data_IF_441573243353
#
_entry.id   IF_441573243353
#
_cell.length_a   1.000
_cell.length_b   1.000
_cell.length_c   1.000
_cell.angle_alpha   90.00
_cell.angle_beta   90.00
_cell.angle_gamma   90.00
#
_symmetry.space_group_name_H-M   'P 1'
#
loop_
_entity.id
_entity.type
_entity.pdbx_description
1 polymer ?
#
# COMPACT_ATOMS: atom_id res chain seq x y z
N UNK A 1 -1.28 -0.44 -7.84
CA UNK A 1 -0.93 -1.30 -7.36
C UNK A 1 -0.07 -1.16 -6.22
N UNK A 2 -0.46 -2.03 -5.29
CA UNK A 2 0.01 -1.90 -3.79
C UNK A 2 0.97 -3.39 -3.84
N UNK A 3 2.40 -3.20 -3.68
CA UNK A 3 2.69 -4.47 -3.17
C UNK A 3 3.93 -4.55 -1.99
N UNK A 4 4.00 -5.60 -1.28
CA UNK A 4 4.75 -5.52 0.04
C UNK A 4 6.13 -5.49 -0.24
N UNK A 5 6.97 -3.89 -0.94
CA UNK A 5 8.17 -4.12 -1.32
C UNK A 5 7.65 -2.15 -0.18
N UNK A 6 9.02 -1.47 -0.23
CA UNK A 6 9.18 -0.25 -0.03
C UNK A 6 9.48 0.74 -1.10
N UNK A 7 9.94 2.06 -1.62
CA UNK A 7 10.24 2.45 -2.69
C UNK A 7 11.85 2.38 -3.33
N UNK A 8 12.61 1.59 -2.37
CA UNK A 8 14.03 0.92 -3.08
C UNK A 8 13.57 -0.30 -3.78
N UNK A 9 12.16 -0.84 -3.66
CA UNK A 9 12.19 -2.68 -4.10
C UNK A 9 12.15 -3.72 -3.26
N UNK A 10 12.87 -3.29 -1.90
CA UNK A 10 13.14 -4.52 -1.20
C UNK A 10 11.62 -4.51 0.14
N UNK A 11 11.72 -5.89 0.37
CA UNK A 11 10.18 -6.46 0.87
C UNK A 11 10.33 -5.95 1.98
N UNK A 12 8.96 -5.64 2.88
CA UNK A 12 8.31 -5.33 4.05
C UNK A 12 9.24 -6.49 4.87
N UNK A 13 9.47 -5.85 6.08
CA UNK A 13 10.01 -6.66 7.41
C UNK A 13 9.05 -7.70 7.74
N UNK A 14 8.05 -7.28 8.04
CA UNK A 14 6.86 -7.34 8.50
C UNK A 14 5.38 -7.71 7.84
N UNK A 15 4.77 -8.77 7.68
CA UNK A 15 3.48 -8.21 7.52
C UNK A 15 2.54 -7.41 7.68
N UNK A 16 1.69 -7.04 7.15
CA UNK A 16 0.84 -5.89 7.15
C UNK A 16 -0.68 -6.69 6.96
N UNK A 17 -1.57 -6.04 7.83
CA UNK A 17 -3.21 -5.94 7.20
C UNK A 17 -3.77 -5.26 6.16
N UNK A 18 -4.45 -5.70 5.37
CA UNK A 18 -4.72 -4.76 4.37
C UNK A 18 -5.76 -3.92 5.12
N UNK A 19 -6.00 -2.35 4.93
CA UNK A 19 -6.94 -1.71 5.43
C UNK A 19 -7.32 -0.80 4.49
N UNK A 20 -7.71 -0.64 3.40
CA UNK A 20 -8.15 0.73 2.01
C UNK A 20 -8.78 1.76 3.26
N UNK A 21 -9.46 1.85 4.15
CA UNK A 21 -9.81 3.35 5.30
C UNK A 21 -8.84 3.77 5.48
N UNK A 22 -7.93 2.79 5.87
CA UNK A 22 -6.51 4.04 6.76
C UNK A 22 -5.67 4.17 5.47
N UNK A 23 -5.30 3.64 4.37
CA UNK A 23 -4.86 3.64 3.60
C UNK A 23 -5.32 5.41 2.88
N UNK A 24 -6.63 5.51 2.67
CA UNK A 24 -6.84 7.06 2.11
C UNK A 24 -6.94 7.82 2.79
N UNK A 25 -7.14 7.50 4.50
CA UNK A 25 -7.47 8.06 5.53
C UNK A 25 -6.01 9.04 5.62
N UNK A 26 -4.86 8.26 5.66
CA UNK A 26 -3.50 8.63 6.48
C UNK A 26 -2.68 8.75 5.72
N UNK A 27 -3.38 8.85 4.25
CA UNK A 27 -1.99 8.86 2.82
C UNK A 27 -1.28 10.57 2.66
N UNK A 28 0.12 10.32 2.88
CA UNK A 28 0.94 11.64 2.58
C UNK A 28 0.50 12.67 1.53
N UNK A 29 -0.87 13.33 0.94
CA UNK A 29 -0.67 13.19 -0.26
C UNK A 29 -1.07 15.35 -0.15
N UNK A 30 -0.70 15.79 -0.97
CA UNK A 30 -0.03 17.13 -1.41
C UNK A 30 -1.73 18.21 -1.68
N UNK A 31 -1.79 19.31 -1.67
CA UNK A 31 -3.51 19.83 -1.77
C UNK A 31 -3.58 19.81 -3.58
N UNK A 32 -4.66 19.37 -3.51
CA UNK A 32 -5.13 19.27 -4.93
C UNK A 32 -5.20 17.69 -5.13
N UNK A 33 -4.31 17.52 -4.42
CA UNK A 33 -4.56 15.18 -4.60
C UNK A 33 -5.36 14.77 -4.41
N UNK A 34 -5.98 13.56 -4.87
CA UNK A 34 -6.97 12.49 -4.16
C UNK A 34 -6.39 11.00 -4.80
N UNK A 35 -6.42 10.60 -4.11
CA UNK A 35 -6.28 8.75 -3.57
C UNK A 35 -7.64 7.90 -3.33
N UNK A 36 -7.70 7.12 -4.45
CA UNK A 36 -9.46 5.78 -3.84
C UNK A 36 -8.46 4.44 -4.05
N UNK A 37 -9.02 3.72 -3.61
CA UNK A 37 -9.01 2.68 -3.82
C UNK A 37 -10.31 1.41 -4.89
N UNK A 38 -9.65 0.99 -5.90
CA UNK A 38 -10.59 0.31 -6.13
C UNK A 38 -10.88 -1.29 -5.41
N UNK A 39 -12.10 -1.38 -4.87
CA UNK A 39 -12.17 -2.40 -3.89
C UNK A 39 -12.22 -3.75 -4.27
N UNK A 40 -12.87 -3.65 -5.88
CA UNK A 40 -12.66 -5.05 -6.50
C UNK A 40 -12.00 -5.02 -7.07
N UNK A 41 -10.52 -4.89 -7.43
CA UNK A 41 -9.10 -4.91 -7.22
C UNK A 41 -8.23 -5.16 -6.28
N UNK A 42 -8.86 -5.21 -5.00
CA UNK A 42 -8.15 -4.85 -3.64
C UNK A 42 -8.30 -6.14 -2.68
N UNK A 43 -7.40 -6.36 -1.75
CA UNK A 43 -8.14 -7.29 -0.61
C UNK A 43 -8.37 -7.17 0.00
N UNK A 44 -9.69 -7.70 0.31
CA UNK A 44 -10.76 -7.07 2.03
C UNK A 44 -9.71 -6.45 3.15
N UNK A 45 -10.55 -5.84 3.75
CA UNK A 45 -10.13 -5.09 4.96
C UNK A 45 -9.74 -5.75 5.77
N UNK A 46 -8.55 -6.01 6.66
CA UNK A 46 -8.06 -7.24 7.50
C UNK A 46 -7.21 -8.22 6.91
N UNK A 47 -7.47 -8.00 5.88
CA UNK A 47 -6.39 -9.74 5.00
C UNK A 47 -5.13 -9.14 4.90
N UNK A 48 -4.62 -10.64 5.18
CA UNK A 48 -3.24 -10.50 5.83
C UNK A 48 -2.21 -10.37 4.35
N UNK A 49 -1.46 -8.90 3.69
CA UNK A 49 -0.78 -9.02 2.92
C UNK A 49 -0.02 -9.34 2.21
N UNK A 50 0.07 -10.11 1.02
CA UNK A 50 1.13 -11.10 0.84
C UNK A 50 2.53 -10.87 0.42
N UNK A 51 3.38 -11.85 1.08
CA UNK A 51 4.76 -11.50 0.56
C UNK A 51 5.13 -11.45 -0.82
N UNK A 52 5.49 -10.62 -1.23
CA UNK A 52 6.18 -10.20 -2.30
C UNK A 52 7.11 -11.27 -3.13
N UNK A 53 6.51 -11.55 -4.03
CA UNK A 53 6.97 -12.94 -4.61
C UNK A 53 7.42 -12.30 -6.55
N UNK A 54 8.30 -11.98 -6.57
CA UNK A 54 8.83 -11.84 -8.13
C UNK A 54 7.88 -12.57 -9.33
N UNK A 55 7.87 -13.50 -8.86
CA UNK A 55 6.98 -15.18 -10.10
C UNK A 55 5.41 -14.78 -9.96
N UNK A 56 4.92 -14.30 -8.52
CA UNK A 56 3.92 -14.46 -8.25
C UNK A 56 2.92 -13.51 -8.87
N UNK A 57 3.28 -12.37 -9.37
CA UNK A 57 3.07 -11.33 -10.51
C UNK A 57 1.72 -10.84 -10.04
N UNK A 58 0.28 -10.19 -10.06
CA UNK A 58 -0.68 -9.94 -9.78
C UNK A 58 -1.68 -10.64 -8.49
N UNK A 59 -1.16 -11.52 -8.37
CA UNK A 59 -1.83 -12.56 -7.17
C UNK A 59 -0.63 -12.52 -5.72
N UNK A 60 0.65 -11.27 -5.71
CA UNK A 60 1.11 -10.70 -4.83
C UNK A 60 0.89 -9.32 -4.25
N UNK A 61 -0.61 -8.78 -5.28
CA UNK A 61 -0.82 -8.04 -5.27
C UNK A 61 -1.72 -7.38 -3.70
N UNK A 62 -1.79 -6.78 -2.88
CA UNK A 62 -3.04 -6.18 -1.63
C UNK A 62 -3.83 -5.26 -2.24
N UNK A 63 -3.57 -4.37 -2.87
CA UNK A 63 -4.82 -3.54 -3.27
C UNK A 63 -4.21 -2.88 -5.37
N UNK A 64 -5.43 -2.60 -5.53
CA UNK A 64 -5.40 -0.97 -6.65
C UNK A 64 -6.09 0.23 -6.01
N UNK A 65 -4.51 1.33 -5.99
CA UNK A 65 -5.20 2.21 -5.96
C UNK A 65 -4.78 3.58 -6.71
N UNK A 66 -5.56 4.79 -7.29
CA UNK A 66 -6.05 5.41 -8.18
C UNK A 66 -5.33 7.05 -7.70
N UNK A 67 -4.36 7.60 -7.80
CA UNK A 67 -3.69 9.05 -7.54
C UNK A 67 -4.08 9.86 -8.89
N UNK A 68 -4.58 10.77 -8.46
CA UNK A 68 -4.84 11.83 -9.58
C UNK A 68 -4.48 13.21 -8.38
N UNK A 69 -3.43 13.79 -9.74
CA UNK A 69 -3.37 15.11 -8.63
C UNK A 69 -3.35 16.51 -10.13
N UNK A 70 -3.64 17.60 -9.86
CA UNK A 70 -3.66 18.65 -11.22
C UNK A 70 -2.19 18.60 -11.76
N UNK A 71 -0.93 18.50 -11.52
CA UNK A 71 0.28 18.53 -12.06
C UNK A 71 0.79 17.24 -12.06
N UNK A 72 1.66 16.64 -12.87
CA UNK A 72 2.08 15.28 -13.60
C UNK A 72 3.09 14.98 -12.07
N UNK A 73 3.94 16.13 -11.39
CA UNK A 73 4.97 16.40 -10.11
C UNK A 73 4.80 16.09 -9.27
N UNK A 74 3.19 16.55 -8.90
CA UNK A 74 2.86 16.18 -7.79
C UNK A 74 2.34 14.56 -7.50
N UNK A 75 1.88 13.75 -8.90
CA UNK A 75 1.43 12.57 -9.12
C UNK A 75 2.83 11.97 -8.20
N UNK A 76 4.24 12.13 -9.07
CA UNK A 76 4.92 11.26 -8.41
C UNK A 76 5.49 11.55 -7.19
N UNK A 77 5.55 12.72 -6.70
CA UNK A 77 5.82 12.90 -5.81
C UNK A 77 5.14 12.23 -4.45
N UNK A 78 3.91 12.06 -4.52
CA UNK A 78 2.49 11.81 -3.95
C UNK A 78 2.35 10.36 -3.52
N UNK A 79 2.85 9.65 -4.99
CA UNK A 79 3.32 8.56 -5.35
C UNK A 79 4.20 8.37 -4.57
N UNK A 80 5.28 8.00 -4.19
CA UNK A 80 6.25 7.89 -3.64
C UNK A 80 6.27 8.22 -2.17
N UNK A 81 5.83 9.29 -1.99
CA UNK A 81 5.19 9.71 -0.57
C UNK A 81 4.61 8.79 0.17
N UNK A 82 3.41 8.42 -0.95
CA UNK A 82 2.74 6.83 -0.36
C UNK A 82 3.60 5.71 -0.23
N UNK A 83 4.31 5.35 -1.22
CA UNK A 83 4.73 3.78 -1.02
C UNK A 83 5.53 4.09 -0.04
N UNK A 84 6.46 4.96 0.55
CA UNK A 84 6.87 5.03 1.65
C UNK A 84 6.57 5.06 3.03
N UNK A 85 5.31 5.33 2.77
CA UNK A 85 4.32 5.67 4.35
C UNK A 85 3.33 4.35 4.74
N UNK A 86 3.35 3.64 3.19
CA UNK A 86 2.32 2.41 3.69
C UNK A 86 2.49 1.41 3.99
N UNK A 87 4.25 0.75 4.98
CA UNK A 87 4.18 0.15 5.85
C UNK A 87 4.20 0.21 7.41
N UNK A 88 3.64 1.80 7.53
CA UNK A 88 3.50 3.02 8.78
C UNK A 88 1.90 2.80 8.90
N UNK A 89 1.03 2.88 8.05
CA UNK A 89 -0.20 3.05 7.50
C UNK A 89 -0.33 1.88 8.19
N UNK A 90 -0.36 1.18 7.58
CA UNK A 90 -0.82 -0.10 7.83
C UNK A 90 -0.24 -1.02 9.27
N UNK A 91 -1.35 -1.57 9.67
CA UNK A 91 -1.10 -2.53 10.98
C UNK A 91 -0.41 -3.68 10.96
N UNK A 92 0.55 -4.27 11.88
CA UNK A 92 1.23 -5.53 11.48
C UNK A 92 0.15 -6.30 11.93
N UNK A 93 0.51 -7.56 11.04
CA UNK A 93 -0.50 -9.00 11.24
C UNK A 93 0.42 -9.62 12.69
N UNK A 94 -0.93 -9.56 13.39
CA UNK A 94 -0.06 -10.22 15.47
C UNK A 94 -0.22 -11.51 14.69
N UNK A 95 -0.31 -12.61 13.95
CA UNK A 95 0.33 -13.75 13.69
C UNK A 95 1.56 -13.64 13.46
N UNK A 96 1.84 -12.78 12.57
CA UNK A 96 3.50 -12.90 12.68
C UNK A 96 4.54 -12.50 14.04
N UNK A 97 3.75 -11.49 14.57
CA UNK A 97 4.44 -11.23 15.87
C UNK A 97 3.88 -12.52 17.04
N UNK A 98 3.28 -13.50 16.52
CA UNK A 98 3.78 -14.84 17.58
C UNK A 98 4.88 -15.83 17.35
N UNK A 99 5.32 -15.43 16.04
CA UNK A 99 6.67 -16.35 15.70
C UNK A 99 7.97 -15.59 15.37
N UNK A 100 8.26 -14.79 16.27
CA UNK A 100 9.28 -13.84 16.28
C UNK A 100 9.60 -13.44 17.83
#
# INVERSE_FOLDING_TARGET
MVLALDGDGTPWRRRRLWDSSAVVRKAPLGAGSTLSVVRESSLPDGSPVPVYDPAGGANTMAGLCLLSADRPQSVVRDLTALVDALPDILRVDGAEEALA
#
